data_IF_766486668620
#
_entry.id   IF_766486668620
#
_cell.length_a   1.000
_cell.length_b   1.000
_cell.length_c   1.000
_cell.angle_alpha   90.00
_cell.angle_beta   90.00
_cell.angle_gamma   90.00
#
_symmetry.space_group_name_H-M   'P 1'
#
loop_
_entity.id
_entity.type
_entity.pdbx_description
1 polymer ?
#
# COMPACT_ATOMS: atom_id res chain seq x y z
N UNK A 1 22.85 -11.51 -15.01
CA UNK A 1 22.07 -10.38 -15.62
C UNK A 1 20.77 -10.09 -14.64
N UNK A 2 20.48 -9.08 -13.99
CA UNK A 2 19.18 -9.45 -13.16
C UNK A 2 17.58 -9.19 -14.01
N UNK A 3 16.87 -10.20 -13.44
CA UNK A 3 15.35 -10.50 -14.05
C UNK A 3 15.03 -9.21 -14.34
N UNK A 4 13.97 -9.41 -15.74
CA UNK A 4 13.25 -8.02 -16.06
C UNK A 4 12.15 -8.07 -14.99
N UNK A 5 11.65 -7.24 -14.37
CA UNK A 5 10.54 -7.27 -12.75
C UNK A 5 9.25 -6.67 -13.43
N UNK A 6 8.09 -6.83 -13.72
CA UNK A 6 6.89 -6.06 -14.26
C UNK A 6 6.97 -5.08 -12.55
N UNK A 7 6.10 -4.32 -13.01
CA UNK A 7 5.78 -3.11 -12.37
C UNK A 7 4.29 -2.86 -12.75
N UNK A 8 3.78 -3.27 -14.22
CA UNK A 8 2.27 -2.65 -14.09
C UNK A 8 1.76 -4.00 -15.04
N UNK A 9 0.15 -3.82 -15.10
CA UNK A 9 -0.33 -4.88 -16.04
C UNK A 9 -1.63 -4.08 -16.53
N UNK A 10 -1.94 -4.98 -17.47
CA UNK A 10 -3.38 -4.13 -17.79
C UNK A 10 -4.21 -5.84 -18.78
N UNK A 11 -5.10 -5.39 -18.84
CA UNK A 11 -6.09 -6.64 -19.72
C UNK A 11 -6.21 -6.08 -20.70
N UNK A 12 -5.38 -6.37 -21.83
CA UNK A 12 -5.70 -6.31 -23.45
C UNK A 12 -7.08 -6.63 -24.01
N UNK A 13 -7.33 -7.68 -23.91
CA UNK A 13 -8.36 -8.16 -24.69
C UNK A 13 -8.86 -9.37 -23.73
N UNK A 14 -10.06 -9.81 -23.60
CA UNK A 14 -10.63 -11.22 -22.91
C UNK A 14 -12.08 -11.49 -24.20
N UNK A 15 -11.31 -12.94 -24.51
CA UNK A 15 -12.22 -13.53 -25.69
C UNK A 15 -13.35 -14.14 -25.33
N UNK A 16 -14.26 -14.27 -25.95
CA UNK A 16 -16.03 -15.16 -24.95
C UNK A 16 -15.06 -16.59 -24.95
N UNK A 17 -15.87 -17.58 -23.72
CA UNK A 17 -15.79 -18.11 -22.93
C UNK A 17 -15.28 -19.40 -24.62
N UNK A 18 -14.41 -20.34 -24.26
CA UNK A 18 -14.70 -21.73 -24.95
C UNK A 18 -15.17 -22.65 -23.99
N UNK A 19 -16.02 -23.42 -24.37
CA UNK A 19 -16.57 -24.51 -23.63
C UNK A 19 -15.07 -26.15 -24.10
N UNK A 20 -15.08 -26.29 -23.27
CA UNK A 20 -14.18 -27.71 -22.95
C UNK A 20 -14.45 -28.80 -22.29
N UNK A 21 -14.08 -29.97 -22.51
CA UNK A 21 -13.79 -31.19 -21.50
C UNK A 21 -15.20 -32.26 -22.16
N UNK A 22 -15.50 -33.44 -21.53
CA UNK A 22 -16.61 -34.11 -21.73
C UNK A 22 -17.33 -33.22 -21.73
N UNK A 23 -18.79 -33.36 -22.36
CA UNK A 23 -19.66 -32.77 -22.26
C UNK A 23 -19.96 -30.91 -21.98
N UNK A 24 -18.56 -30.65 -22.62
CA UNK A 24 -18.38 -29.23 -22.51
C UNK A 24 -18.47 -28.31 -21.15
N UNK A 25 -18.52 -29.07 -20.20
CA UNK A 25 -18.46 -28.93 -19.11
C UNK A 25 -17.56 -28.01 -18.51
N UNK A 26 -16.68 -27.21 -18.94
CA UNK A 26 -15.83 -26.30 -18.37
C UNK A 26 -15.51 -25.01 -19.93
N UNK A 27 -15.77 -23.70 -19.35
CA UNK A 27 -15.61 -22.61 -19.86
C UNK A 27 -14.05 -22.15 -19.49
N UNK A 28 -13.84 -21.70 -20.85
CA UNK A 28 -12.54 -21.22 -20.49
C UNK A 28 -12.25 -19.54 -21.47
N UNK A 29 -12.04 -18.67 -20.39
CA UNK A 29 -11.76 -17.60 -20.89
C UNK A 29 -10.28 -17.49 -21.15
N UNK A 30 -10.12 -16.60 -22.14
CA UNK A 30 -8.71 -16.53 -22.69
C UNK A 30 -8.51 -14.75 -22.90
N UNK A 31 -7.66 -14.42 -21.94
CA UNK A 31 -7.22 -13.12 -21.45
C UNK A 31 -5.54 -13.01 -21.96
N UNK A 32 -5.47 -11.75 -22.99
CA UNK A 32 -4.67 -11.19 -23.25
C UNK A 32 -4.10 -10.06 -22.39
N UNK A 33 -2.88 -10.29 -21.41
CA UNK A 33 -2.72 -9.09 -20.34
C UNK A 33 -1.62 -9.07 -21.06
N UNK A 34 -1.07 -7.61 -20.97
CA UNK A 34 0.28 -6.64 -21.55
C UNK A 34 0.82 -6.46 -19.98
N UNK A 35 1.95 -6.58 -19.71
CA UNK A 35 3.32 -6.27 -18.53
C UNK A 35 3.91 -5.49 -19.05
N UNK A 36 4.33 -4.40 -18.09
CA UNK A 36 5.05 -3.13 -18.22
C UNK A 36 6.17 -3.05 -17.44
N UNK A 37 7.07 -3.39 -17.69
CA UNK A 37 8.66 -3.79 -16.78
C UNK A 37 9.09 -1.65 -15.99
N UNK A 38 8.76 -1.12 -17.13
CA UNK A 38 9.18 0.56 -17.42
C UNK A 38 9.79 1.07 -18.23
N UNK A 39 10.11 2.17 -18.47
CA UNK A 39 11.20 2.46 -19.17
C UNK A 39 12.92 2.11 -18.82
N UNK A 40 13.25 1.68 -19.59
CA UNK A 40 13.47 1.69 -20.86
C UNK A 40 13.05 0.48 -21.44
N UNK A 41 12.10 -0.66 -20.98
CA UNK A 41 11.88 -2.13 -21.14
C UNK A 41 11.01 -2.14 -22.46
N UNK A 42 10.42 -3.15 -23.48
CA UNK A 42 9.66 -3.20 -23.65
C UNK A 42 8.12 -3.49 -23.25
N UNK A 43 7.14 -3.40 -23.32
CA UNK A 43 5.98 -3.69 -23.05
C UNK A 43 5.70 -5.27 -24.12
N UNK A 44 5.83 -6.31 -22.88
CA UNK A 44 5.24 -7.83 -23.30
C UNK A 44 3.81 -8.51 -22.70
N UNK A 45 3.30 -9.11 -24.27
CA UNK A 45 2.10 -9.59 -24.32
C UNK A 45 1.84 -11.01 -23.82
N UNK A 46 1.47 -11.86 -22.96
CA UNK A 46 1.19 -13.01 -22.19
C UNK A 46 -0.70 -13.28 -21.85
N UNK A 47 -0.32 -14.78 -22.30
CA UNK A 47 -2.04 -15.32 -21.95
C UNK A 47 -2.20 -15.82 -20.46
N UNK A 48 -3.27 -15.27 -20.20
CA UNK A 48 -4.15 -15.92 -19.01
C UNK A 48 -5.27 -16.37 -19.75
N UNK A 49 -5.36 -18.34 -18.67
CA UNK A 49 -6.55 -18.97 -19.40
C UNK A 49 -7.25 -19.14 -18.07
N UNK A 50 -8.88 -18.33 -17.99
CA UNK A 50 -9.33 -18.58 -16.66
C UNK A 50 -10.42 -19.64 -16.73
N UNK A 51 -9.96 -21.06 -16.25
CA UNK A 51 -11.46 -22.47 -16.68
C UNK A 51 -12.14 -22.35 -15.34
N UNK A 52 -13.74 -22.17 -15.67
CA UNK A 52 -14.72 -22.15 -14.55
C UNK A 52 -15.59 -23.42 -15.29
N UNK A 53 -16.22 -24.16 -14.13
CA UNK A 53 -16.77 -25.70 -14.31
C UNK A 53 -18.59 -24.96 -14.71
N UNK A 54 -19.64 -25.17 -15.19
CA UNK A 54 -20.67 -25.23 -15.74
C UNK A 54 -21.43 -24.46 -14.31
N UNK A 55 -21.67 -25.09 -13.37
CA UNK A 55 -22.31 -24.19 -12.41
C UNK A 55 -21.82 -23.28 -12.03
N UNK A 56 -20.27 -22.83 -11.95
CA UNK A 56 -19.65 -22.01 -11.69
C UNK A 56 -19.62 -20.53 -12.70
N UNK A 57 -19.36 -20.70 -13.65
CA UNK A 57 -20.01 -20.25 -15.03
C UNK A 57 -20.92 -19.47 -15.42
N UNK A 58 -22.38 -20.31 -15.19
CA UNK A 58 -23.83 -19.74 -15.21
C UNK A 58 -24.04 -19.18 -13.65
N UNK A 59 -23.00 -19.60 -12.51
CA UNK A 59 -23.33 -18.08 -11.25
C UNK A 59 -23.04 -17.05 -11.84
N UNK A 60 -21.70 -16.75 -12.68
CA UNK A 60 -20.89 -15.51 -12.51
C UNK A 60 -22.40 -14.47 -13.32
N UNK A 61 -23.39 -14.67 -13.65
CA UNK A 61 -24.12 -13.73 -13.93
C UNK A 61 -25.45 -13.64 -13.08
N UNK A 62 -26.06 -12.45 -13.09
CA UNK A 62 -27.44 -12.63 -12.54
C UNK A 62 -28.06 -13.10 -13.38
N UNK A 63 -27.92 -13.02 -14.88
CA UNK A 63 -29.26 -12.81 -15.72
C UNK A 63 -29.15 -13.83 -16.43
N UNK A 64 -30.54 -13.87 -17.14
CA UNK A 64 -31.01 -15.42 -17.74
C UNK A 64 -29.50 -15.40 -19.32
N UNK A 65 -29.63 -16.86 -19.43
CA UNK A 65 -28.57 -17.50 -20.39
C UNK A 65 -28.12 -16.75 -21.69
N UNK A 66 -29.85 -15.99 -22.19
CA UNK A 66 -29.72 -15.55 -23.64
C UNK A 66 -29.39 -14.38 -23.90
N UNK A 67 -28.81 -13.18 -22.79
CA UNK A 67 -28.80 -11.56 -22.24
C UNK A 67 -27.45 -11.45 -22.82
N UNK A 68 -27.16 -10.89 -24.22
CA UNK A 68 -25.90 -10.37 -24.56
C UNK A 68 -25.21 -9.52 -23.65
N UNK A 69 -25.83 -9.17 -22.69
CA UNK A 69 -24.93 -7.94 -21.52
C UNK A 69 -24.75 -9.42 -20.73
N UNK A 70 -25.10 -10.15 -20.37
CA UNK A 70 -24.21 -11.45 -19.68
C UNK A 70 -23.00 -11.63 -19.96
N UNK A 71 -22.75 -11.60 -21.22
CA UNK A 71 -21.51 -11.99 -21.19
C UNK A 71 -20.50 -10.71 -21.11
N UNK A 72 -21.08 -9.67 -21.38
CA UNK A 72 -20.06 -8.26 -20.70
C UNK A 72 -19.69 -8.67 -19.31
N UNK A 73 -20.46 -8.74 -18.45
CA UNK A 73 -20.67 -8.99 -16.82
C UNK A 73 -19.88 -9.97 -16.77
N UNK A 74 -19.61 -11.19 -17.39
CA UNK A 74 -18.94 -11.98 -17.15
C UNK A 74 -17.58 -11.93 -17.63
N UNK A 75 -17.52 -10.86 -18.26
CA UNK A 75 -15.70 -10.53 -18.90
C UNK A 75 -15.49 -9.50 -17.85
N UNK A 76 -16.23 -8.87 -17.68
CA UNK A 76 -15.61 -7.71 -16.19
C UNK A 76 -15.24 -8.01 -15.25
N UNK A 77 -16.32 -9.27 -14.60
CA UNK A 77 -16.12 -10.14 -13.41
C UNK A 77 -14.92 -10.65 -13.52
N UNK A 78 -14.68 -11.43 -14.67
CA UNK A 78 -13.40 -12.28 -15.04
C UNK A 78 -12.21 -11.56 -15.15
N UNK A 79 -12.33 -10.10 -15.57
CA UNK A 79 -11.44 -9.21 -15.37
C UNK A 79 -10.88 -8.69 -13.89
N UNK A 80 -11.97 -8.14 -13.48
CA UNK A 80 -11.54 -8.11 -11.92
C UNK A 80 -10.69 -9.20 -11.67
N UNK A 81 -11.43 -10.65 -11.73
CA UNK A 81 -10.58 -11.70 -10.56
C UNK A 81 -9.40 -11.74 -11.45
N UNK A 82 -8.41 -12.01 -12.76
CA UNK A 82 -7.59 -11.70 -13.04
C UNK A 82 -6.49 -10.47 -12.73
N UNK A 83 -7.26 -9.36 -12.38
CA UNK A 83 -6.32 -8.18 -12.30
C UNK A 83 -5.60 -8.19 -10.84
N UNK A 84 -6.68 -9.02 -9.75
CA UNK A 84 -6.64 -8.93 -8.51
C UNK A 84 -5.66 -9.90 -7.96
N UNK A 85 -5.90 -11.41 -8.83
CA UNK A 85 -4.74 -12.36 -8.23
C UNK A 85 -3.84 -11.62 -9.01
N UNK A 86 -3.24 -11.26 -9.85
CA UNK A 86 -2.08 -10.99 -10.54
C UNK A 86 -1.43 -10.01 -9.96
N UNK A 87 -2.46 -8.72 -9.54
CA UNK A 87 -1.37 -7.51 -8.78
C UNK A 87 -0.96 -8.00 -7.39
N UNK A 88 -2.03 -8.98 -6.98
CA UNK A 88 -1.25 -9.79 -5.74
C UNK A 88 -0.25 -10.60 -5.29
N UNK A 89 0.75 -10.81 -6.91
CA UNK A 89 1.99 -11.60 -6.69
C UNK A 89 2.76 -11.07 -6.92
N UNK A 90 4.35 -11.05 -6.29
CA UNK A 90 5.47 -10.74 -6.60
C UNK A 90 5.88 -10.68 -7.59
N UNK A 91 6.47 -9.11 -8.34
CA UNK A 91 7.27 -9.30 -9.91
C UNK A 91 7.93 -10.89 -10.07
N UNK A 92 8.75 -11.20 -9.40
CA UNK A 92 9.69 -12.42 -9.25
C UNK A 92 8.61 -13.31 -9.44
N UNK A 93 7.28 -13.90 -8.76
CA UNK A 93 6.54 -15.11 -9.41
C UNK A 93 6.00 -14.68 -10.81
N UNK A 94 5.68 -13.65 -11.52
CA UNK A 94 4.91 -13.59 -12.44
C UNK A 94 5.66 -13.51 -13.67
N UNK A 95 7.33 -13.70 -13.49
CA UNK A 95 7.81 -14.30 -14.62
C UNK A 95 8.20 -15.26 -14.61
N UNK A 96 7.50 -16.41 -13.80
CA UNK A 96 7.56 -17.46 -14.03
C UNK A 96 6.31 -18.33 -14.46
N UNK A 97 4.94 -17.35 -14.16
CA UNK A 97 3.64 -17.82 -14.36
C UNK A 97 3.22 -18.26 -14.91
N UNK A 98 3.80 -17.34 -16.29
CA UNK A 98 3.47 -17.60 -17.54
C UNK A 98 3.89 -18.82 -18.69
N UNK A 99 2.33 -19.51 -19.27
CA UNK A 99 1.51 -19.26 -19.53
C UNK A 99 0.80 -19.27 -17.97
N UNK A 100 -0.30 -18.81 -17.47
CA UNK A 100 -0.93 -18.80 -16.26
C UNK A 100 -2.17 -19.68 -16.75
N UNK A 101 -2.31 -20.27 -15.88
CA UNK A 101 -3.47 -21.08 -15.98
C UNK A 101 -4.28 -20.85 -14.49
N UNK A 102 -5.58 -20.32 -14.37
CA UNK A 102 -6.22 -20.17 -13.17
C UNK A 102 -7.59 -21.35 -13.34
N UNK A 103 -7.51 -21.72 -12.34
CA UNK A 103 -9.14 -22.09 -11.66
C UNK A 103 -9.87 -21.64 -10.72
N UNK A 104 -11.12 -20.98 -11.24
CA UNK A 104 -12.23 -20.32 -9.87
C UNK A 104 -12.87 -21.23 -8.95
N UNK A 105 -12.42 -20.87 -7.71
CA UNK A 105 -13.30 -21.81 -7.00
C UNK A 105 -15.24 -21.37 -7.07
N UNK A 106 -16.20 -22.32 -6.15
CA UNK A 106 -17.39 -21.81 -5.87
C UNK A 106 -17.34 -20.21 -5.21
N UNK A 107 -16.59 -20.52 -4.48
CA UNK A 107 -16.26 -19.19 -3.45
C UNK A 107 -15.62 -17.84 -3.78
N UNK A 108 -15.03 -17.74 -4.74
CA UNK A 108 -14.64 -17.00 -5.83
C UNK A 108 -15.66 -16.43 -6.64
N UNK A 109 -16.05 -17.26 -7.37
CA UNK A 109 -17.78 -16.72 -7.75
C UNK A 109 -18.66 -16.04 -7.24
N UNK A 110 -18.82 -16.64 -5.93
CA UNK A 110 -19.60 -15.87 -4.93
C UNK A 110 -19.15 -14.49 -4.56
N UNK A 111 -18.10 -14.22 -4.33
CA UNK A 111 -17.05 -13.09 -4.08
C UNK A 111 -17.52 -12.11 -5.93
N UNK A 112 -17.40 -12.75 -6.72
CA UNK A 112 -17.45 -12.17 -7.97
C UNK A 112 -18.87 -11.32 -8.41
N UNK A 113 -19.62 -12.20 -7.96
CA UNK A 113 -21.32 -11.84 -7.88
C UNK A 113 -21.38 -10.67 -6.96
N UNK A 114 -20.50 -10.06 -6.14
CA UNK A 114 -20.88 -9.00 -5.85
C UNK A 114 -19.92 -7.56 -6.25
N UNK A 115 -19.08 -8.13 -7.60
CA UNK A 115 -18.30 -7.23 -7.90
C UNK A 115 -19.28 -6.19 -9.11
N UNK A 116 -20.12 -5.42 -9.23
CA UNK A 116 -20.44 -4.56 -10.30
C UNK A 116 -19.39 -4.21 -11.55
N UNK A 117 -20.34 -4.81 -12.28
CA UNK A 117 -19.37 -5.08 -13.56
C UNK A 117 -19.09 -4.02 -14.46
N UNK A 118 -19.65 -2.88 -14.04
CA UNK A 118 -20.15 -1.72 -14.70
C UNK A 118 -18.67 -1.02 -14.44
N UNK A 119 -18.60 -1.06 -13.30
CA UNK A 119 -17.11 -0.44 -12.26
C UNK A 119 -15.53 -0.56 -12.65
N UNK A 120 -15.50 -1.99 -13.29
CA UNK A 120 -14.39 -2.51 -13.75
C UNK A 120 -13.86 -1.88 -15.36
N UNK A 121 -12.99 -1.23 -15.03
CA UNK A 121 -12.23 -0.78 -16.55
C UNK A 121 -11.43 -1.73 -16.58
N UNK A 122 -11.57 -2.88 -17.47
CA UNK A 122 -10.73 -3.80 -18.99
C UNK A 122 -9.64 -2.16 -19.60
N UNK A 123 -8.63 -2.29 -19.49
CA UNK A 123 -7.69 -1.75 -20.30
C UNK A 123 -6.73 -0.93 -19.76
N UNK A 124 -7.22 -0.32 -18.45
CA UNK A 124 -6.56 0.23 -17.44
C UNK A 124 -4.86 -0.41 -17.12
N UNK A 125 -4.06 0.29 -16.53
CA UNK A 125 -3.14 -0.31 -16.08
C UNK A 125 -3.49 -0.42 -14.79
N UNK A 126 -2.67 -1.45 -13.89
CA UNK A 126 -3.20 -1.60 -12.27
C UNK A 126 -1.17 -1.85 -12.27
N UNK A 127 -1.11 -1.28 -10.64
CA UNK A 127 0.23 -1.71 -10.26
C UNK A 127 0.53 -2.82 -10.03
N UNK A 128 1.25 -3.71 -9.90
CA UNK A 128 1.76 -5.17 -9.10
C UNK A 128 2.51 -4.57 -8.17
N UNK A 129 1.79 -5.26 -6.96
CA UNK A 129 2.21 -5.21 -5.87
C UNK A 129 3.60 -5.78 -5.61
N UNK A 130 4.66 -4.46 -5.74
CA UNK A 130 5.57 -5.16 -5.66
C UNK A 130 6.14 -5.53 -4.32
N UNK A 131 5.84 -6.52 -4.09
CA UNK A 131 7.06 -7.47 -3.16
C UNK A 131 8.03 -6.63 -2.03
N UNK A 132 7.72 -5.64 -0.99
CA UNK A 132 9.12 -5.03 -0.66
C UNK A 132 10.11 -5.22 -1.22
N UNK A 133 10.70 -4.62 -2.43
CA UNK A 133 12.17 -4.69 -2.64
C UNK A 133 12.89 -4.68 -1.68
N UNK A 134 13.66 -5.46 -1.55
CA UNK A 134 14.66 -5.18 -0.44
C UNK A 134 15.43 -4.23 -0.17
N UNK A 135 15.32 -3.22 -0.52
CA UNK A 135 15.91 -1.66 -0.06
C UNK A 135 15.29 -1.90 1.18
N UNK A 136 16.63 -2.09 2.33
CA UNK A 136 16.51 -2.31 3.38
C UNK A 136 15.05 -1.54 4.62
N UNK A 137 15.07 -2.87 5.02
CA UNK A 137 13.62 -2.42 6.00
C UNK A 137 13.33 -1.27 7.03
N UNK A 138 13.18 -0.41 6.81
CA UNK A 138 13.10 0.96 6.99
C UNK A 138 12.13 1.85 8.18
N UNK A 139 12.39 2.82 8.79
CA UNK A 139 11.94 3.17 10.01
C UNK A 139 11.25 4.68 9.43
N UNK A 140 10.22 5.36 9.19
CA UNK A 140 10.19 6.64 9.12
C UNK A 140 9.91 7.10 9.90
N UNK A 141 10.83 8.50 9.94
CA UNK A 141 11.02 9.21 11.12
C UNK A 141 10.26 11.04 10.49
N UNK A 142 9.22 11.05 11.06
CA UNK A 142 8.86 12.47 11.10
C UNK A 142 9.54 13.60 12.19
N UNK A 143 9.88 14.43 12.40
CA UNK A 143 10.53 15.21 13.35
C UNK A 143 10.78 16.71 12.22
N UNK A 144 10.24 17.53 13.03
CA UNK A 144 10.74 19.22 12.45
C UNK A 144 11.47 19.08 11.94
N UNK A 145 11.74 20.08 10.95
CA UNK A 145 12.93 20.61 9.98
C UNK A 145 12.99 22.04 10.20
N UNK A 146 12.07 22.81 10.82
CA UNK A 146 12.23 24.32 10.79
C UNK A 146 13.62 25.11 11.25
N UNK A 147 13.95 23.98 12.71
CA UNK A 147 15.30 24.69 13.24
C UNK A 147 16.53 23.85 12.98
N UNK A 148 17.29 23.96 13.34
CA UNK A 148 18.88 22.93 13.45
C UNK A 148 18.24 21.62 14.60
N UNK A 149 18.06 22.26 15.85
CA UNK A 149 17.70 21.43 16.52
C UNK A 149 16.59 20.08 16.51
N UNK A 150 15.86 20.44 16.09
CA UNK A 150 14.68 19.44 15.42
C UNK A 150 15.09 18.51 14.43
N UNK A 151 16.48 19.06 13.39
CA UNK A 151 17.27 18.25 12.27
C UNK A 151 18.30 17.48 12.98
N UNK A 152 18.71 17.74 14.37
CA UNK A 152 19.84 17.52 14.66
C UNK A 152 19.10 15.79 15.99
N UNK A 153 18.08 16.26 16.22
CA UNK A 153 17.24 15.24 16.98
C UNK A 153 16.96 14.04 15.89
N UNK A 154 16.40 14.77 14.59
CA UNK A 154 16.08 13.61 13.34
C UNK A 154 16.72 12.69 12.92
N UNK A 155 18.01 12.97 12.41
CA UNK A 155 19.00 12.71 12.51
C UNK A 155 19.90 11.83 13.65
N UNK A 156 19.38 11.87 14.86
CA UNK A 156 20.07 11.09 16.05
C UNK A 156 19.13 10.01 16.25
N UNK A 157 17.84 10.29 15.60
CA UNK A 157 17.06 9.00 15.92
C UNK A 157 17.32 7.96 14.74
N UNK A 158 17.62 8.98 13.70
CA UNK A 158 18.02 7.87 12.33
C UNK A 158 18.80 7.26 12.85
N UNK A 159 19.85 7.75 13.18
CA UNK A 159 21.40 6.99 13.41
C UNK A 159 21.06 5.79 14.36
N UNK A 160 20.36 6.15 15.40
CA UNK A 160 19.91 5.12 16.87
C UNK A 160 18.78 3.77 15.82
N UNK A 161 18.13 4.17 15.32
CA UNK A 161 17.46 3.29 14.64
C UNK A 161 18.10 2.19 13.85
N UNK A 162 19.55 3.05 12.81
CA UNK A 162 20.15 2.14 12.68
C UNK A 162 21.19 1.61 13.61
N UNK A 163 21.70 1.56 14.33
CA UNK A 163 22.63 1.21 15.69
C UNK A 163 22.20 0.18 16.10
N UNK A 164 20.79 0.31 16.59
CA UNK A 164 20.12 -0.56 17.55
C UNK A 164 19.20 -1.84 16.83
N UNK A 165 18.80 -1.48 15.27
CA UNK A 165 17.89 -2.28 15.27
C UNK A 165 18.33 -2.65 13.57
N UNK A 166 19.20 -2.27 13.05
CA UNK A 166 19.81 -2.58 11.88
C UNK A 166 18.96 -1.70 10.38
N UNK A 167 17.76 -1.96 11.06
CA UNK A 167 16.78 -0.65 9.86
C UNK A 167 17.29 0.66 9.74
N UNK A 168 17.12 0.74 8.23
CA UNK A 168 17.34 2.41 7.60
C UNK A 168 16.45 3.22 8.51
N UNK A 169 17.04 4.42 8.76
CA UNK A 169 16.09 5.51 9.83
C UNK A 169 15.69 6.56 8.38
N UNK A 170 14.64 6.43 7.69
CA UNK A 170 14.06 7.04 6.55
C UNK A 170 13.57 8.94 7.37
N UNK A 171 14.49 9.57 7.64
CA UNK A 171 14.25 11.43 8.14
C UNK A 171 13.70 11.54 6.64
N UNK A 172 12.37 12.00 7.21
CA UNK A 172 11.73 12.61 5.57
C UNK A 172 12.06 14.32 5.80
N UNK A 173 12.81 14.72 4.61
CA UNK A 173 13.45 15.74 4.08
C UNK A 173 12.03 16.52 4.01
N UNK A 174 12.05 17.90 4.34
CA UNK A 174 10.58 18.69 3.03
C UNK A 174 10.78 18.62 1.37
N UNK A 175 9.77 18.37 1.43
CA UNK A 175 9.06 17.75 -0.16
C UNK A 175 8.05 19.14 -0.54
N UNK A 176 8.41 19.70 -1.56
CA UNK A 176 7.52 21.01 -1.79
C UNK A 176 6.90 20.81 -3.09
N UNK A 177 6.98 20.21 -3.64
CA UNK A 177 6.13 19.35 -4.85
C UNK A 177 5.22 18.45 -4.27
N UNK A 178 4.21 18.71 -5.18
CA UNK A 178 2.93 17.54 -4.57
C UNK A 178 2.99 16.51 -5.63
N UNK A 179 3.67 15.62 -6.07
CA UNK A 179 4.56 14.95 -6.81
C UNK A 179 5.72 14.13 -6.11
N UNK A 180 6.24 14.95 -5.11
CA UNK A 180 7.68 14.68 -4.33
C UNK A 180 6.74 13.94 -3.22
N UNK A 181 5.67 14.86 -2.60
CA UNK A 181 4.96 14.44 -1.28
C UNK A 181 3.95 13.23 -1.62
N UNK A 182 3.78 12.84 -2.53
CA UNK A 182 2.71 12.13 -3.02
C UNK A 182 3.51 10.75 -3.47
N UNK A 183 4.87 10.64 -4.10
CA UNK A 183 5.68 9.30 -4.22
C UNK A 183 6.93 9.23 -3.50
N UNK A 184 7.17 10.46 -2.27
CA UNK A 184 8.68 10.37 -1.36
C UNK A 184 7.68 9.85 -0.11
N UNK A 185 6.43 10.41 0.38
CA UNK A 185 6.11 10.45 1.66
C UNK A 185 5.16 9.46 1.91
N UNK A 186 4.53 9.70 1.12
CA UNK A 186 3.17 8.15 0.98
C UNK A 186 3.66 7.02 0.69
N UNK A 187 4.26 6.76 -0.04
CA UNK A 187 5.19 5.70 -0.05
C UNK A 187 6.51 5.09 0.86
N UNK A 188 7.00 6.04 1.49
CA UNK A 188 7.72 5.85 2.61
C UNK A 188 7.04 5.10 3.68
N UNK A 189 5.86 6.20 4.19
CA UNK A 189 5.08 5.33 5.09
C UNK A 189 4.82 4.37 4.78
N UNK A 190 4.14 4.09 3.32
CA UNK A 190 3.42 2.56 3.71
C UNK A 190 4.37 1.75 2.92
N UNK A 191 5.67 1.96 3.03
CA UNK A 191 6.74 0.67 2.80
C UNK A 191 7.71 0.69 3.99
N UNK A 192 7.31 1.63 4.90
CA UNK A 192 8.27 1.65 6.45
C UNK A 192 7.53 -0.11 7.60
N UNK A 193 8.50 -0.15 8.18
CA UNK A 193 8.59 -1.30 9.16
C UNK A 193 7.86 -0.28 10.51
N UNK A 194 8.20 0.59 10.78
CA UNK A 194 8.06 1.35 11.85
C UNK A 194 7.47 3.26 11.61
N UNK A 195 7.13 3.90 12.30
CA UNK A 195 7.22 5.11 12.37
C UNK A 195 7.00 5.97 13.68
N UNK A 196 8.37 6.89 14.01
CA UNK A 196 8.25 7.66 14.82
C UNK A 196 8.11 8.98 14.40
N UNK A 197 7.31 9.76 15.42
CA UNK A 197 6.80 10.86 15.12
C UNK A 197 7.24 11.76 16.60
N UNK A 198 7.87 13.01 15.61
CA UNK A 198 8.49 13.46 16.94
C UNK A 198 7.66 15.02 17.12
N UNK A 199 6.97 15.80 17.97
CA UNK A 199 6.70 17.10 17.41
C UNK A 199 6.96 18.66 18.19
N UNK A 200 7.93 19.55 17.74
CA UNK A 200 8.07 20.40 18.73
C UNK A 200 7.42 21.38 18.68
N UNK A 201 7.18 22.25 19.59
CA UNK A 201 6.71 23.68 19.45
C UNK A 201 7.08 24.66 18.25
N UNK A 202 6.58 25.25 18.20
CA UNK A 202 6.40 26.52 17.14
C UNK A 202 5.89 27.72 17.10
N UNK A 203 4.85 28.03 16.42
CA UNK A 203 3.88 29.04 17.07
C UNK A 203 3.11 29.42 18.27
N UNK A 204 3.10 30.33 18.76
CA UNK A 204 2.91 30.77 19.99
C UNK A 204 1.56 30.91 20.05
N UNK A 205 0.54 30.24 20.35
CA UNK A 205 -0.99 31.01 20.41
C UNK A 205 -1.23 32.27 21.03
N UNK A 206 -1.36 33.26 20.55
CA UNK A 206 -1.08 34.51 21.26
C UNK A 206 -2.69 34.89 21.87
N UNK A 207 -2.57 34.82 23.07
CA UNK A 207 -3.64 34.95 24.19
C UNK A 207 -3.73 34.01 25.13
N UNK A 208 -2.72 32.86 25.18
CA UNK A 208 -2.63 32.04 26.47
C UNK A 208 -1.13 31.59 26.85
N UNK A 209 -0.67 32.28 27.59
CA UNK A 209 0.37 31.42 28.29
C UNK A 209 1.08 29.75 27.97
N UNK A 210 1.93 29.68 27.76
CA UNK A 210 1.91 27.85 26.85
C UNK A 210 1.52 27.18 26.25
N UNK A 211 0.77 27.97 25.66
CA UNK A 211 -0.18 26.81 24.41
C UNK A 211 0.61 27.15 23.15
N UNK A 212 0.93 26.22 22.58
CA UNK A 212 1.99 26.69 21.11
C UNK A 212 1.13 25.41 20.17
N UNK A 213 1.64 25.97 18.94
CA UNK A 213 1.24 25.04 17.97
C UNK A 213 2.32 23.91 17.78
N UNK A 214 1.95 22.86 17.02
CA UNK A 214 2.95 21.93 16.54
C UNK A 214 3.40 21.91 14.97
N UNK A 215 4.25 21.08 14.78
CA UNK A 215 4.43 21.41 13.09
C UNK A 215 3.11 20.51 12.39
N UNK A 216 2.54 21.28 11.40
CA UNK A 216 1.34 20.74 10.45
C UNK A 216 1.94 19.75 9.74
N UNK A 217 3.12 19.63 9.11
CA UNK A 217 3.81 18.61 8.31
C UNK A 217 3.86 17.20 9.13
N UNK A 218 4.20 17.31 10.11
CA UNK A 218 3.84 16.25 11.47
C UNK A 218 3.01 15.53 11.97
N UNK A 219 2.10 16.85 11.57
CA UNK A 219 0.42 16.57 12.11
C UNK A 219 -0.27 15.39 10.43
N UNK A 220 -0.28 16.17 9.65
CA UNK A 220 0.05 15.56 8.39
C UNK A 220 0.34 14.19 8.45
N UNK A 221 1.75 13.62 8.81
CA UNK A 221 1.89 12.46 8.34
C UNK A 221 1.61 11.36 9.44
N UNK A 222 1.37 11.97 10.70
CA UNK A 222 0.43 11.41 12.06
C UNK A 222 -0.78 10.74 11.25
N UNK A 223 -1.67 11.67 10.48
CA UNK A 223 -2.64 11.77 9.89
C UNK A 223 -2.76 10.43 8.91
N UNK A 224 -1.58 10.61 7.80
CA UNK A 224 -1.31 9.37 6.78
C UNK A 224 -1.50 8.21 7.27
N UNK A 225 -0.37 8.12 8.38
CA UNK A 225 -0.16 6.82 9.01
C UNK A 225 -1.45 6.24 9.43
N UNK A 226 -2.02 6.80 10.12
CA UNK A 226 -3.40 6.76 11.15
C UNK A 226 -4.32 6.17 9.56
N UNK A 227 -4.37 6.90 8.72
CA UNK A 227 -5.17 6.09 7.29
C UNK A 227 -4.78 5.16 7.03
N UNK A 228 -2.81 4.78 6.83
CA UNK A 228 -2.65 3.64 6.48
C UNK A 228 -2.99 2.75 7.27
N UNK A 229 -2.85 2.46 8.64
CA UNK A 229 -3.41 1.75 9.54
C UNK A 229 -4.70 1.02 9.20
N UNK A 230 -5.66 2.04 9.24
CA UNK A 230 -6.81 1.34 9.40
C UNK A 230 -7.75 1.13 7.91
N UNK A 231 -7.44 2.08 6.85
CA UNK A 231 -8.23 1.81 5.77
C UNK A 231 -7.03 0.88 4.79
N UNK A 232 -5.22 0.37 4.75
CA UNK A 232 -5.09 -0.50 4.20
C UNK A 232 -4.79 -1.59 5.21
N UNK A 233 -5.17 -1.92 6.45
CA UNK A 233 -4.84 -2.94 7.82
C UNK A 233 -3.17 -2.87 7.22
N UNK A 234 -2.75 -2.09 7.28
CA UNK A 234 -1.01 -1.86 7.61
C UNK A 234 -1.28 -2.50 8.79
N UNK A 235 0.26 -3.06 9.55
CA UNK A 235 0.44 -3.03 10.69
C UNK A 235 2.19 -1.97 10.56
N UNK A 236 1.82 -1.40 11.68
CA UNK A 236 2.57 -0.13 11.56
C UNK A 236 2.78 -0.06 12.94
N UNK A 237 3.75 -0.72 13.73
CA UNK A 237 4.30 0.13 14.89
C UNK A 237 4.57 1.21 14.94
N UNK A 238 4.51 1.94 15.67
CA UNK A 238 5.11 3.53 16.16
C UNK A 238 4.98 4.31 17.35
N UNK A 239 5.65 5.29 17.56
CA UNK A 239 5.77 5.90 18.67
C UNK A 239 5.68 7.52 18.32
N UNK A 240 5.04 8.12 19.42
CA UNK A 240 4.97 9.66 19.13
C UNK A 240 5.11 10.58 20.09
N UNK A 241 5.97 11.61 19.89
CA UNK A 241 6.57 12.24 21.04
C UNK A 241 5.97 13.77 20.66
N UNK A 242 5.17 14.26 22.02
CA UNK A 242 4.72 15.44 21.70
C UNK A 242 5.46 16.28 22.90
N UNK A 243 6.09 17.82 22.08
CA UNK A 243 6.66 18.75 23.11
C UNK A 243 5.74 19.04 24.31
N UNK A 244 5.74 19.23 25.61
CA UNK A 244 4.53 19.91 26.16
C UNK A 244 4.06 21.11 25.90
N UNK A 245 2.73 21.24 26.24
CA UNK A 245 2.17 22.27 25.98
C UNK A 245 1.86 22.88 24.42
N UNK A 246 2.14 22.14 23.70
CA UNK A 246 1.39 21.84 22.12
C UNK A 246 -0.01 21.81 22.17
N UNK A 247 -0.69 22.40 21.75
CA UNK A 247 -2.17 21.97 21.65
C UNK A 247 -2.61 20.88 20.64
N UNK A 248 -3.56 20.06 21.01
CA UNK A 248 -4.21 18.95 20.46
C UNK A 248 -4.79 19.66 19.19
N UNK A 249 -4.79 19.50 18.17
CA UNK A 249 -5.43 20.11 16.70
C UNK A 249 -5.21 18.88 15.73
N UNK A 250 -6.34 18.98 14.63
CA UNK A 250 -6.49 18.06 13.60
C UNK A 250 -6.71 16.88 14.12
N UNK A 251 -6.47 15.74 13.48
CA UNK A 251 -6.96 14.56 13.22
C UNK A 251 -6.45 13.68 14.29
N UNK A 252 -4.85 14.57 14.68
CA UNK A 252 -5.07 13.72 16.62
C UNK A 252 -5.67 13.92 17.25
N UNK A 253 -6.75 14.97 17.16
CA UNK A 253 -7.85 15.10 18.31
C UNK A 253 -8.73 13.53 18.23
N UNK A 254 -9.37 13.12 17.36
CA UNK A 254 -9.56 11.92 17.28
C UNK A 254 -9.29 10.39 16.62
N UNK A 255 -7.63 10.33 16.96
CA UNK A 255 -7.07 8.97 16.79
C UNK A 255 -6.79 8.48 18.34
N UNK A 256 -6.68 7.11 18.64
CA UNK A 256 -5.89 6.88 19.85
C UNK A 256 -4.04 6.62 19.73
N UNK A 257 -3.49 7.93 19.75
CA UNK A 257 -1.95 7.86 19.58
C UNK A 257 -1.22 7.71 20.80
N UNK A 258 -1.70 7.99 22.43
CA UNK A 258 -0.96 7.97 23.32
C UNK A 258 0.29 8.48 23.17
N UNK A 259 0.77 9.87 23.01
CA UNK A 259 2.09 10.84 22.70
C UNK A 259 2.56 10.37 24.16
N UNK A 260 3.96 10.42 23.86
CA UNK A 260 4.59 10.68 25.34
C UNK A 260 5.09 12.28 24.57
N UNK A 261 4.57 12.81 26.21
CA UNK A 261 5.13 14.46 26.40
C UNK A 261 6.71 14.18 26.63
N UNK A 262 7.68 15.23 25.96
CA UNK A 262 8.48 15.60 26.25
C UNK A 262 8.64 17.27 26.75
N UNK A 263 9.98 17.61 27.07
CA UNK A 263 10.40 19.05 27.68
C UNK A 263 11.84 18.55 27.21
N UNK A 264 12.13 17.65 27.00
CA UNK A 264 13.91 17.37 26.34
C UNK A 264 14.48 16.43 25.38
N UNK A 265 15.31 16.50 24.50
CA UNK A 265 15.43 15.12 23.71
C UNK A 265 16.01 14.59 24.35
N UNK A 266 16.92 14.38 25.08
CA UNK A 266 16.94 12.95 26.01
C UNK A 266 15.83 12.29 26.30
N UNK A 267 15.14 12.58 26.94
CA UNK A 267 13.69 11.79 27.21
C UNK A 267 12.82 10.90 26.17
N UNK A 268 13.35 11.85 24.69
CA UNK A 268 12.53 11.06 23.74
C UNK A 268 13.90 9.64 23.16
N UNK A 269 14.66 10.20 23.46
CA UNK A 269 16.01 9.14 23.17
C UNK A 269 16.45 8.01 23.62
N UNK A 270 15.31 8.29 25.65
CA UNK A 270 15.73 7.64 26.40
C UNK A 270 14.41 6.42 26.11
N UNK A 271 13.16 6.75 25.84
CA UNK A 271 11.92 6.34 25.67
C UNK A 271 11.82 5.37 24.43
N UNK A 272 12.64 5.95 23.13
CA UNK A 272 13.26 5.25 22.12
C UNK A 272 13.54 3.25 22.60
N UNK A 273 14.34 3.74 23.66
CA UNK A 273 15.26 2.44 23.74
C UNK A 273 14.33 1.02 24.38
N UNK A 274 12.73 1.54 25.10
CA UNK A 274 11.78 0.05 25.12
C UNK A 274 10.96 0.18 23.85
N UNK A 275 11.32 1.26 22.71
CA UNK A 275 10.17 1.16 21.72
C UNK A 275 10.83 -0.03 20.67
N UNK A 276 12.20 -0.05 21.07
CA UNK A 276 13.22 -1.02 19.76
C UNK A 276 12.45 -2.97 19.42
N UNK A 277 11.99 -3.27 20.75
CA UNK A 277 11.60 -5.21 20.65
C UNK A 277 10.18 -4.75 19.56
N UNK A 278 9.22 -3.81 20.50
CA UNK A 278 8.08 -3.36 19.45
C UNK A 278 8.24 -3.52 17.52
N UNK A 279 9.47 -2.47 17.53
CA UNK A 279 9.70 -2.68 16.10
C UNK A 279 9.81 -3.52 15.58
N UNK A 280 10.90 -4.58 16.45
CA UNK A 280 11.89 -5.56 15.95
C UNK A 280 10.37 -7.21 15.94
N UNK A 281 9.15 -6.83 16.02
CA UNK A 281 8.46 -8.09 16.54
C UNK A 281 8.60 -9.15 17.15
N UNK A 282 9.25 -8.71 18.52
CA UNK A 282 9.89 -9.82 19.61
C UNK A 282 8.98 -9.63 21.01
N UNK A 283 7.76 -9.12 19.99
CA UNK A 283 6.79 -9.10 21.60
C UNK A 283 5.81 -9.99 21.80
#
# INVERSE_FOLDING_TARGET
MPGILFRRIRIFQISDPQSRGVLDQFHDFRIEVELDPGEPYAIEKKLVVVSLFDDAYYALSSREINDPKRVIEEKARIAHYVSTHIVSRSPQELVSLFPLQMQVSVEDVRRLQTVDPERVEIQTWHEIKVAKEPEGRRVFISCGQSTEYEKNLGETISRRVKEQTGLDGYFAQNQQSLEGLTQNIFNAIHNADGFIAVMHRRDNLDGKREEYRGSVWVEQEIAIAAFMVQSLGLRLPFRVYVQKGIRREGVRGFILLNPKEFEKDEEVLTDLEGFWPELLGRV
#
